data_IF_961916188077
#
_entry.id   IF_961916188077
#
_cell.length_a   1.000
_cell.length_b   1.000
_cell.length_c   1.000
_cell.angle_alpha   90.00
_cell.angle_beta   90.00
_cell.angle_gamma   90.00
#
_symmetry.space_group_name_H-M   'P 1'
#
loop_
_entity.id
_entity.type
_entity.pdbx_description
1 polymer ?
#
# COMPACT_ATOMS: atom_id res chain seq x y z
N UNK A 1 51.05 -15.30 12.84
CA UNK A 1 49.69 -15.38 12.87
C UNK A 1 48.80 -16.58 12.96
N UNK A 2 47.87 -16.55 13.48
CA UNK A 2 47.31 -18.14 14.15
C UNK A 2 46.05 -18.36 13.31
N UNK A 3 46.39 -19.66 12.68
CA UNK A 3 45.13 -19.99 11.89
C UNK A 3 43.57 -19.95 12.63
N UNK A 4 43.86 -20.24 14.13
CA UNK A 4 43.01 -20.24 14.47
C UNK A 4 42.09 -18.22 14.58
N UNK A 5 42.64 -17.54 14.75
CA UNK A 5 41.99 -16.44 14.27
C UNK A 5 41.50 -15.94 13.19
N UNK A 6 41.70 -16.42 11.63
CA UNK A 6 41.98 -16.63 10.39
C UNK A 6 40.50 -16.84 10.74
N UNK A 7 40.33 -18.11 11.35
CA UNK A 7 38.92 -18.94 11.33
C UNK A 7 37.69 -18.15 11.65
N UNK A 8 38.67 -17.96 12.89
CA UNK A 8 36.87 -16.61 13.64
C UNK A 8 36.45 -15.68 13.01
N UNK A 9 37.36 -14.79 12.37
CA UNK A 9 37.37 -13.76 11.44
C UNK A 9 36.39 -14.47 9.55
N UNK A 10 36.13 -15.42 9.46
CA UNK A 10 35.76 -15.80 7.98
C UNK A 10 34.43 -16.54 8.38
N UNK A 11 34.13 -16.96 9.99
CA UNK A 11 33.01 -17.41 10.43
C UNK A 11 32.15 -16.24 10.63
N UNK A 12 33.01 -15.40 11.29
CA UNK A 12 31.66 -14.06 11.22
C UNK A 12 31.48 -13.08 10.23
N UNK A 13 32.34 -13.41 9.50
CA UNK A 13 32.25 -12.69 7.82
C UNK A 13 30.61 -13.16 7.14
N UNK A 14 31.16 -15.11 6.98
CA UNK A 14 29.76 -15.46 6.64
C UNK A 14 28.20 -15.34 7.37
N UNK A 15 28.57 -15.49 8.43
CA UNK A 15 27.10 -15.07 9.41
C UNK A 15 26.92 -13.71 8.98
N UNK A 16 27.31 -12.30 8.62
CA UNK A 16 27.06 -11.39 8.66
C UNK A 16 26.26 -11.37 7.05
N UNK A 17 26.85 -11.92 6.19
CA UNK A 17 26.08 -11.84 5.17
C UNK A 17 24.95 -12.64 4.70
N UNK A 18 24.91 -13.96 5.60
CA UNK A 18 23.43 -14.62 5.39
C UNK A 18 22.28 -13.76 6.54
N UNK A 19 22.53 -13.06 7.57
CA UNK A 19 21.85 -12.35 7.98
C UNK A 19 21.13 -10.94 7.12
N UNK A 20 21.71 -10.69 6.85
CA UNK A 20 21.23 -9.50 5.60
C UNK A 20 20.50 -9.56 4.66
N UNK A 21 20.62 -10.73 4.07
CA UNK A 21 19.95 -11.68 2.38
C UNK A 21 18.89 -11.72 3.34
N UNK A 22 18.66 -12.22 4.43
CA UNK A 22 17.27 -13.04 5.05
C UNK A 22 16.13 -11.76 5.18
N UNK A 23 17.26 -10.63 5.87
CA UNK A 23 16.40 -9.26 6.49
C UNK A 23 15.88 -8.58 4.85
N UNK A 24 16.98 -8.67 3.51
CA UNK A 24 16.07 -8.09 2.41
C UNK A 24 14.70 -8.75 2.16
N UNK A 25 14.86 -10.27 1.86
CA UNK A 25 14.15 -11.04 1.77
C UNK A 25 12.54 -10.85 2.51
N UNK A 26 12.22 -10.69 3.66
CA UNK A 26 11.76 -10.56 4.51
C UNK A 26 11.10 -9.00 4.10
N UNK A 27 11.54 -7.96 4.25
CA UNK A 27 11.41 -6.71 3.45
C UNK A 27 10.29 -6.85 2.32
N UNK A 28 11.25 -6.84 1.26
CA UNK A 28 10.72 -7.28 -0.32
C UNK A 28 9.41 -7.96 -0.08
N UNK A 29 9.54 -9.50 0.66
CA UNK A 29 7.88 -9.93 0.88
C UNK A 29 6.99 -9.19 1.61
N UNK A 30 7.11 -8.51 2.49
CA UNK A 30 6.23 -7.46 3.37
C UNK A 30 5.47 -6.08 2.25
N UNK A 31 6.56 -5.84 1.79
CA UNK A 31 6.29 -5.20 0.29
C UNK A 31 5.11 -5.30 -0.64
N UNK A 32 5.26 -6.34 -1.05
CA UNK A 32 4.83 -7.09 -1.89
C UNK A 32 3.07 -7.66 -1.63
N UNK A 33 3.26 -7.67 -0.45
CA UNK A 33 1.89 -8.34 0.30
C UNK A 33 1.24 -6.87 0.71
N UNK A 34 2.04 -6.19 1.07
CA UNK A 34 1.28 -4.35 1.58
C UNK A 34 0.68 -4.05 -0.05
N UNK A 35 1.32 -3.92 -0.94
CA UNK A 35 0.88 -3.36 -2.13
C UNK A 35 -0.36 -4.34 -2.23
N UNK A 36 -0.40 -5.51 -2.43
CA UNK A 36 -1.53 -6.23 -2.49
C UNK A 36 -2.97 -6.16 -2.05
N UNK A 37 -2.62 -5.89 -0.76
CA UNK A 37 -3.70 -5.93 0.33
C UNK A 37 -4.42 -4.71 0.69
N UNK A 38 -2.72 -3.47 0.44
CA UNK A 38 -3.56 -2.43 1.24
C UNK A 38 -3.66 -1.37 0.23
N UNK A 39 -2.15 -1.20 -0.44
CA UNK A 39 -2.19 0.16 -1.91
C UNK A 39 -3.53 -0.24 -2.51
N UNK A 40 -3.64 -1.62 -3.88
CA UNK A 40 -3.94 -1.39 -4.58
C UNK A 40 -5.24 -2.04 -4.51
N UNK A 41 -6.10 -2.02 -2.99
CA UNK A 41 -7.31 -3.16 -2.82
C UNK A 41 -8.35 -2.82 -3.09
N UNK A 42 -8.66 -1.76 -3.28
CA UNK A 42 -10.03 -1.51 -4.12
C UNK A 42 -9.90 -0.76 -5.55
N UNK A 43 -8.57 -1.33 -6.44
CA UNK A 43 -8.40 -1.10 -7.41
C UNK A 43 -8.32 -1.96 -8.70
N UNK A 44 -7.65 -2.81 -8.03
CA UNK A 44 -7.20 -4.12 -9.02
C UNK A 44 -8.08 -5.35 -8.96
N UNK A 45 -8.14 -5.40 -10.11
CA UNK A 45 -9.33 -6.33 -10.78
C UNK A 45 -9.14 -8.19 -10.09
N UNK A 46 -10.22 -8.57 -10.20
CA UNK A 46 -9.94 -9.61 -9.62
C UNK A 46 -9.18 -10.73 -10.20
N UNK A 47 -8.66 -10.39 -11.78
CA UNK A 47 -8.00 -11.61 -12.29
C UNK A 47 -6.51 -11.32 -12.02
N UNK A 48 -6.48 -9.65 -11.91
CA UNK A 48 -4.98 -9.09 -11.67
C UNK A 48 -4.37 -9.54 -10.55
N UNK A 49 -5.80 -9.72 -9.45
CA UNK A 49 -5.58 -10.17 -8.35
C UNK A 49 -4.66 -11.56 -8.05
N UNK A 50 -5.34 -12.77 -8.78
CA UNK A 50 -5.22 -13.57 -8.75
C UNK A 50 -3.81 -14.24 -9.95
N UNK A 51 -3.45 -13.59 -10.76
CA UNK A 51 -2.29 -13.47 -11.34
C UNK A 51 -1.08 -13.05 -10.68
N UNK A 52 -1.30 -11.80 -9.80
CA UNK A 52 -0.15 -11.58 -8.95
C UNK A 52 -0.08 -12.34 -8.13
N UNK A 53 -0.88 -13.51 -7.51
CA UNK A 53 -1.05 -13.84 -6.49
C UNK A 53 -0.20 -15.14 -6.79
N UNK A 54 -0.22 -15.89 -8.22
CA UNK A 54 0.56 -16.87 -8.64
C UNK A 54 2.12 -16.79 -9.27
N UNK A 55 2.50 -15.24 -8.99
CA UNK A 55 3.89 -14.92 -9.20
C UNK A 55 4.41 -15.56 -8.24
N UNK A 56 5.99 -16.28 -8.65
CA UNK A 56 6.83 -17.55 -7.70
C UNK A 56 8.36 -15.63 -7.64
N UNK A 57 8.55 -15.34 -8.23
CA UNK A 57 9.94 -14.44 -8.09
C UNK A 57 9.58 -12.83 -7.98
N UNK A 58 10.38 -12.44 -7.20
CA UNK A 58 10.15 -10.93 -7.08
C UNK A 58 10.52 -10.00 -8.04
N UNK A 59 11.29 -10.66 -9.30
CA UNK A 59 11.40 -9.68 -10.60
C UNK A 59 9.82 -10.15 -11.18
N UNK A 60 9.33 -10.88 -11.15
CA UNK A 60 7.78 -10.88 -11.74
C UNK A 60 6.61 -9.96 -11.34
N UNK A 61 6.72 -10.02 -9.40
CA UNK A 61 5.89 -9.29 -9.44
C UNK A 61 6.15 -7.70 -9.52
N UNK A 62 7.53 -6.97 -9.39
CA UNK A 62 8.13 -6.53 -9.76
C UNK A 62 7.33 -5.53 -11.08
N UNK A 63 7.77 -6.15 -12.10
CA UNK A 63 7.44 -6.32 -13.55
C UNK A 63 5.93 -5.74 -13.47
N UNK A 64 4.82 -6.83 -12.34
CA UNK A 64 3.64 -6.90 -12.60
C UNK A 64 3.18 -5.51 -12.05
N UNK A 65 3.41 -4.91 -11.04
CA UNK A 65 3.77 -3.73 -10.49
C UNK A 65 3.41 -2.25 -11.65
N UNK A 66 4.85 -2.47 -12.18
CA UNK A 66 5.20 -1.70 -13.37
C UNK A 66 4.30 -1.95 -14.32
N UNK A 67 3.46 -2.76 -14.85
CA UNK A 67 2.90 -2.80 -15.92
C UNK A 67 1.20 -2.32 -15.60
N UNK A 68 1.02 -2.64 -14.07
CA UNK A 68 0.06 -2.15 -13.34
C UNK A 68 -0.51 -0.74 -13.28
N UNK A 69 0.63 0.16 -13.16
CA UNK A 69 0.33 1.44 -13.24
C UNK A 69 0.48 1.77 -14.68
N UNK A 70 1.49 1.38 -15.49
CA UNK A 70 1.88 1.78 -16.67
C UNK A 70 -0.11 1.60 -17.63
N UNK A 71 -0.59 0.65 -17.65
CA UNK A 71 -1.77 0.99 -18.02
C UNK A 71 -2.62 1.56 -17.31
N UNK A 72 -2.71 2.23 -16.51
CA UNK A 72 -3.94 3.20 -15.79
C UNK A 72 -3.18 4.47 -15.77
N UNK A 73 -2.00 5.05 -16.52
CA UNK A 73 -1.17 6.02 -16.74
C UNK A 73 -2.32 6.49 -18.21
N UNK A 74 -2.56 8.28 -17.47
CA UNK A 74 -3.70 8.40 -18.15
C UNK A 74 -2.81 9.59 -19.22
N UNK A 75 -1.59 9.85 -19.57
CA UNK A 75 -0.48 10.41 -19.92
C UNK A 75 0.99 9.74 -19.85
N UNK A 76 1.00 8.94 -21.16
CA UNK A 76 2.27 8.55 -21.17
C UNK A 76 3.93 8.86 -21.62
N UNK A 77 3.40 10.21 -21.74
CA UNK A 77 4.29 11.31 -22.44
C UNK A 77 4.95 12.18 -21.27
N UNK A 78 4.26 11.97 -20.22
CA UNK A 78 4.79 12.57 -19.25
C UNK A 78 5.87 11.40 -18.68
N UNK A 79 6.73 12.06 -17.63
CA UNK A 79 7.44 11.14 -16.56
C UNK A 79 6.90 10.87 -15.07
N UNK A 80 6.10 11.51 -14.73
CA UNK A 80 5.15 10.76 -13.76
C UNK A 80 3.77 10.22 -14.11
N UNK A 81 3.59 9.08 -13.93
CA UNK A 81 1.96 8.62 -13.38
C UNK A 81 1.12 9.08 -12.61
N UNK A 82 0.15 10.09 -13.15
CA UNK A 82 -1.10 10.88 -12.41
C UNK A 82 -1.49 10.45 -11.95
N UNK A 83 -2.52 9.11 -12.21
CA UNK A 83 -3.46 8.35 -11.66
C UNK A 83 -2.54 7.51 -10.77
N UNK A 84 -1.45 7.27 -10.53
CA UNK A 84 -0.46 6.42 -9.10
C UNK A 84 -0.45 7.77 -8.06
N UNK A 85 0.14 8.63 -8.61
CA UNK A 85 0.11 9.64 -7.49
C UNK A 85 -0.43 9.98 -7.14
N UNK A 86 -2.04 9.95 -7.90
CA UNK A 86 -3.46 10.77 -7.21
C UNK A 86 -3.85 9.67 -6.29
N UNK A 87 -3.64 8.49 -6.79
CA UNK A 87 -4.25 7.13 -5.76
C UNK A 87 -3.47 6.96 -4.36
N UNK A 88 -2.00 7.28 -4.36
CA UNK A 88 -1.12 7.67 -3.20
C UNK A 88 -1.92 8.53 -2.32
N UNK A 89 -1.94 9.41 -3.08
CA UNK A 89 -1.99 10.81 -2.48
C UNK A 89 -3.89 10.32 -1.26
N UNK A 90 -4.46 10.02 -1.89
CA UNK A 90 -6.33 9.86 -1.51
C UNK A 90 -6.11 8.89 -0.77
N UNK A 91 -5.29 7.86 -0.51
CA UNK A 91 -4.67 7.11 0.53
C UNK A 91 -4.37 7.84 1.66
N UNK A 92 -3.22 8.17 1.59
CA UNK A 92 -2.29 9.16 2.66
C UNK A 92 -3.90 10.32 2.98
N UNK A 93 -4.42 10.98 2.46
CA UNK A 93 -5.63 11.43 3.00
C UNK A 93 -6.51 10.89 3.45
N UNK A 94 -7.07 9.87 3.03
CA UNK A 94 -7.60 8.58 4.01
C UNK A 94 -7.26 8.53 5.02
N UNK A 95 -6.10 8.26 5.43
CA UNK A 95 -5.30 7.85 6.55
C UNK A 95 -5.29 8.78 7.73
N UNK A 96 -5.00 10.03 7.36
CA UNK A 96 -5.15 11.23 8.02
C UNK A 96 -5.97 12.12 8.95
N UNK A 97 -6.99 11.70 7.67
CA UNK A 97 -8.55 12.46 8.02
C UNK A 97 -9.69 11.64 8.65
N UNK A 98 -9.66 10.30 8.23
CA UNK A 98 -10.53 9.06 8.32
C UNK A 98 -10.20 8.27 9.04
N UNK A 99 -9.17 8.22 10.06
CA UNK A 99 -8.92 7.11 11.40
C UNK A 99 -10.25 7.14 11.97
N UNK A 100 -10.53 5.35 12.31
CA UNK A 100 -11.12 5.78 13.67
C UNK A 100 -11.17 4.16 14.54
N UNK A 101 -10.51 4.25 14.91
CA UNK A 101 -9.85 2.80 16.00
C UNK A 101 -8.96 1.75 15.16
N UNK A 102 -9.15 2.26 13.60
CA UNK A 102 -8.74 1.48 11.89
C UNK A 102 -7.64 2.78 11.34
N UNK A 103 -7.18 1.87 10.26
CA UNK A 103 -6.45 3.20 9.58
C UNK A 103 -7.56 3.68 8.62
N UNK A 104 -7.53 4.62 8.34
CA UNK A 104 -8.56 5.68 7.72
C UNK A 104 -8.58 5.02 6.14
N UNK A 105 -7.91 4.21 5.51
CA UNK A 105 -8.07 3.11 3.92
C UNK A 105 -9.06 2.31 4.10
N UNK A 106 -9.32 1.68 5.59
CA UNK A 106 -9.91 0.66 5.64
C UNK A 106 -11.49 1.14 6.36
N UNK A 107 -11.88 2.29 6.29
CA UNK A 107 -13.05 3.05 6.69
C UNK A 107 -14.11 3.13 5.87
N UNK A 108 -14.99 2.92 5.74
CA UNK A 108 -16.63 3.05 4.64
C UNK A 108 -15.99 4.46 4.04
N UNK A 109 -15.62 5.60 4.83
CA UNK A 109 -15.39 6.97 4.18
C UNK A 109 -13.64 7.31 3.45
N UNK A 110 -12.89 6.62 3.57
CA UNK A 110 -11.77 5.98 3.39
C UNK A 110 -11.42 5.28 2.07
N UNK A 111 -12.48 4.29 2.18
CA UNK A 111 -13.20 3.51 1.08
C UNK A 111 -13.36 4.07 -0.17
N UNK A 112 -14.57 4.94 0.19
CA UNK A 112 -15.75 5.87 -0.85
C UNK A 112 -14.21 7.31 -1.58
N UNK A 113 -13.61 7.72 -0.80
CA UNK A 113 -12.36 8.65 -1.05
C UNK A 113 -11.56 8.19 -1.73
N UNK A 114 -10.94 6.89 -1.32
CA UNK A 114 -9.98 6.53 -2.18
C UNK A 114 -10.50 6.01 -3.74
N UNK A 115 -11.51 5.16 -3.59
CA UNK A 115 -12.17 5.42 -5.60
C UNK A 115 -12.63 6.04 -5.68
N UNK A 116 -13.40 7.52 -5.34
CA UNK A 116 -14.34 8.50 -6.33
C UNK A 116 -13.39 9.94 -5.64
N UNK A 117 -12.39 9.60 -5.11
CA UNK A 117 -12.01 10.80 -5.09
C UNK A 117 -12.81 12.03 -3.88
N UNK A 118 -12.67 13.34 -3.81
CA UNK A 118 -13.62 14.38 -2.35
C UNK A 118 -14.66 14.13 -2.90
N UNK A 119 -15.74 14.71 -2.14
CA UNK A 119 -16.84 15.04 -2.33
C UNK A 119 -16.87 16.03 -3.18
N UNK A 120 -18.25 16.33 -4.11
CA UNK A 120 -18.63 17.50 -4.70
C UNK A 120 -19.05 18.24 -3.84
N UNK A 121 -20.00 18.04 -2.72
CA UNK A 121 -20.58 18.78 -1.85
C UNK A 121 -20.12 18.45 -0.22
N UNK A 122 -19.92 18.86 1.12
CA UNK A 122 -19.59 18.17 2.31
C UNK A 122 -20.81 19.26 3.07
N UNK A 123 -22.10 18.95 3.06
CA UNK A 123 -22.78 18.73 4.29
C UNK A 123 -22.30 18.86 5.90
N UNK A 124 -21.80 18.88 6.78
CA UNK A 124 -21.68 18.89 7.91
C UNK A 124 -22.51 18.86 8.55
N UNK A 125 -23.56 17.83 8.93
CA UNK A 125 -24.52 17.94 9.93
C UNK A 125 -23.70 17.33 11.55
N UNK A 126 -23.48 18.29 12.57
CA UNK A 126 -23.64 18.38 13.91
C UNK A 126 -24.55 17.68 14.44
N UNK A 127 -23.84 16.12 14.06
CA UNK A 127 -24.66 14.97 14.57
C UNK A 127 -24.06 15.25 16.70
N UNK A 128 -25.06 15.93 17.33
CA UNK A 128 -24.80 16.54 18.76
C UNK A 128 -25.73 17.17 19.32
N UNK A 129 -26.44 17.34 18.89
CA UNK A 129 -27.65 18.02 19.56
C UNK A 129 -28.52 17.00 20.19
N UNK A 130 -28.71 17.16 21.85
CA UNK A 130 -29.38 16.10 22.64
C UNK A 130 -30.66 16.11 22.18
N UNK A 131 -31.18 16.84 21.70
CA UNK A 131 -32.30 17.30 21.07
C UNK A 131 -33.21 17.24 19.24
N UNK A 132 -32.79 16.46 18.78
CA UNK A 132 -32.98 16.09 17.87
C UNK A 132 -35.02 16.36 17.86
N UNK A 133 -35.52 17.14 17.78
CA UNK A 133 -37.16 17.04 17.79
C UNK A 133 -37.85 15.88 16.60
N UNK A 134 -38.28 15.39 17.51
CA UNK A 134 -39.14 14.31 16.53
C UNK A 134 -39.81 14.99 15.05
N UNK A 135 -39.82 14.34 14.06
CA UNK A 135 -39.96 14.48 12.71
C UNK A 135 -41.55 14.34 12.34
N UNK A 136 -42.46 14.46 13.29
CA UNK A 136 -44.13 14.36 13.52
C UNK A 136 -44.51 15.64 14.32
N UNK A 137 -44.26 16.97 14.19
CA UNK A 137 -45.01 18.18 14.32
C UNK A 137 -45.29 18.65 12.94
#
# INVERSE_FOLDING_TARGET
MNYLTLTRIFVALVLVTSLSGKQNKEEQTDYFQKWLKEDVHYIIAAEERSVFSNLSTDGERERFIEQFWMRRDPDPTTSINEYREEHYRRIAYANAHYFSGVQGWRTDRGRIYIKFGPPDELEARPTGGMYARPFWE
#
